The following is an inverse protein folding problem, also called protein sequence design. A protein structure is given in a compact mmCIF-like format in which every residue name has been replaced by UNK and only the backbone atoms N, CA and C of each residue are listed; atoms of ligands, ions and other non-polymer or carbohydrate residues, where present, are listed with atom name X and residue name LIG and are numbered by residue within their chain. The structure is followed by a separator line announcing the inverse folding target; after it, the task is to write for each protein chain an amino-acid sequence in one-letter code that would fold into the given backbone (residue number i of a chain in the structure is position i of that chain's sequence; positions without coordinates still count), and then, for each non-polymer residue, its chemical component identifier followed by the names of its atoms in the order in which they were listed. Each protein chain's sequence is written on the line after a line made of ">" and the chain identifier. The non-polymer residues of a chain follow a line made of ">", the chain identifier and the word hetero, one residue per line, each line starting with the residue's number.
data_IF_020072424156
#
_entry.id   IF_020072424156
#
_cell.length_a   1.000
_cell.length_b   1.000
_cell.length_c   1.000
_cell.angle_alpha   90.00
_cell.angle_beta   90.00
_cell.angle_gamma   90.00
#
_symmetry.space_group_name_H-M   'P 1'
#
loop_
_entity.id
_entity.type
_entity.pdbx_description
1 polymer ?
#
# COMPACT_ATOMS: atom_id res chain seq x y z
N UNK A 1 -12.27 70.60 -29.25
CA UNK A 1 -12.14 69.95 -30.26
C UNK A 1 -11.27 69.06 -30.52
N UNK A 2 -11.83 67.43 -30.64
CA UNK A 2 -12.72 66.41 -31.35
C UNK A 2 -12.51 65.54 -31.67
N UNK A 3 -13.05 64.19 -31.17
CA UNK A 3 -13.69 62.67 -31.34
C UNK A 3 -12.49 62.36 -32.62
N UNK A 4 -12.03 60.95 -32.51
CA UNK A 4 -12.42 59.89 -31.76
C UNK A 4 -11.39 58.49 -31.94
N UNK A 5 -11.73 57.02 -31.96
CA UNK A 5 -12.67 56.27 -30.93
C UNK A 5 -11.93 54.80 -31.02
N UNK A 6 -12.89 54.34 -30.24
CA UNK A 6 -13.25 52.98 -29.99
C UNK A 6 -12.02 51.81 -30.17
N UNK A 7 -11.96 50.68 -29.30
CA UNK A 7 -12.73 49.85 -29.16
C UNK A 7 -12.09 49.15 -27.47
N UNK A 8 -13.55 48.55 -27.38
CA UNK A 8 -13.58 47.49 -25.88
C UNK A 8 -13.12 46.24 -26.42
N UNK A 9 -12.36 45.20 -25.29
CA UNK A 9 -12.85 44.39 -25.02
C UNK A 9 -11.96 43.35 -23.43
N UNK A 10 -12.07 43.60 -22.89
CA UNK A 10 -13.38 42.93 -22.64
C UNK A 10 -12.65 40.70 -22.28
N UNK A 11 -12.06 40.59 -21.03
CA UNK A 11 -11.76 39.09 -21.32
C UNK A 11 -10.65 38.73 -19.69
N UNK A 12 -11.12 38.58 -18.83
CA UNK A 12 -10.84 37.63 -17.90
C UNK A 12 -10.64 36.08 -18.28
N UNK A 13 -9.25 36.06 -18.07
CA UNK A 13 -9.32 34.46 -18.20
C UNK A 13 -8.49 34.24 -16.77
N UNK A 14 -9.77 33.13 -16.24
CA UNK A 14 -10.53 31.77 -16.43
C UNK A 14 -9.57 30.63 -15.88
N UNK A 15 -9.98 30.40 -14.48
CA UNK A 15 -9.65 29.23 -14.00
C UNK A 15 -9.96 27.87 -14.87
N UNK A 16 -9.44 27.05 -14.43
CA UNK A 16 -9.99 25.73 -15.48
C UNK A 16 -10.61 25.10 -13.94
N UNK A 17 -12.04 25.42 -14.23
CA UNK A 17 -12.90 24.50 -13.81
C UNK A 17 -12.81 22.90 -13.91
N UNK A 18 -12.29 21.83 -13.40
CA UNK A 18 -12.99 20.55 -13.82
C UNK A 18 -14.28 19.75 -12.86
N UNK A 19 -15.07 20.09 -14.09
CA UNK A 19 -16.25 19.43 -13.86
C UNK A 19 -16.13 17.85 -14.98
N UNK A 20 -16.40 16.99 -13.62
CA UNK A 20 -17.23 16.20 -14.37
C UNK A 20 -17.12 15.02 -14.74
N UNK A 21 -16.56 13.89 -14.57
CA UNK A 21 -16.49 12.08 -15.02
C UNK A 21 -17.21 11.49 -13.60
N UNK A 22 -18.33 11.37 -13.50
CA UNK A 22 -19.41 10.31 -12.87
C UNK A 22 -18.83 8.93 -13.25
N UNK A 23 -18.08 7.97 -12.62
CA UNK A 23 -18.34 6.55 -12.97
C UNK A 23 -19.02 5.86 -12.11
N UNK A 24 -20.63 5.50 -12.72
CA UNK A 24 -21.13 4.63 -11.80
C UNK A 24 -21.12 3.51 -11.29
N UNK A 25 -21.13 3.15 -9.68
CA UNK A 25 -20.92 2.27 -9.08
C UNK A 25 -22.36 1.65 -9.27
N UNK A 26 -22.71 0.31 -9.94
CA UNK A 26 -23.75 -0.34 -8.92
C UNK A 26 -23.64 -1.37 -8.51
N UNK A 27 -24.68 -1.67 -7.50
CA UNK A 27 -25.60 -1.63 -6.21
C UNK A 27 -25.59 -3.35 -6.80
N UNK A 28 -25.13 -4.53 -5.92
CA UNK A 28 -25.01 -5.76 -6.01
C UNK A 28 -24.82 -5.63 -4.09
N UNK A 29 -25.64 -6.17 -3.87
CA UNK A 29 -26.19 -6.75 -2.20
C UNK A 29 -26.12 -8.04 -2.35
N UNK A 30 -25.37 -8.38 -1.03
CA UNK A 30 -25.52 -10.31 -0.74
C UNK A 30 -25.51 -9.43 0.95
N UNK A 31 -26.52 -10.05 1.44
CA UNK A 31 -26.48 -10.37 3.14
C UNK A 31 -27.06 -11.82 2.89
N UNK A 32 -26.46 -12.82 4.09
CA UNK A 32 -26.06 -13.42 4.32
C UNK A 32 -25.87 -13.75 5.96
N UNK A 33 -26.74 -13.53 6.68
CA UNK A 33 -26.15 -14.34 7.85
C UNK A 33 -26.43 -15.47 8.37
N UNK A 34 -25.35 -16.28 8.77
CA UNK A 34 -26.44 -17.46 9.52
C UNK A 34 -25.98 -17.52 10.86
N UNK A 35 -26.50 -17.03 11.88
CA UNK A 35 -25.72 -17.54 13.00
C UNK A 35 -26.83 -18.54 13.74
N UNK A 36 -26.52 -19.38 14.31
CA UNK A 36 -25.61 -19.85 15.25
C UNK A 36 -25.64 -21.39 15.63
N UNK A 37 -25.25 -21.95 16.78
CA UNK A 37 -25.34 -23.20 17.46
C UNK A 37 -24.74 -23.19 18.69
N UNK A 38 -25.74 -23.23 19.67
CA UNK A 38 -25.61 -23.35 21.27
C UNK A 38 -24.59 -24.29 21.51
N UNK A 39 -23.82 -24.02 22.90
CA UNK A 39 -23.10 -24.70 23.53
C UNK A 39 -23.69 -25.54 24.54
N UNK A 40 -24.15 -26.51 24.56
CA UNK A 40 -24.61 -27.56 25.52
C UNK A 40 -23.67 -27.96 26.49
N UNK A 41 -23.39 -27.87 27.65
CA UNK A 41 -22.87 -28.07 28.96
C UNK A 41 -23.53 -29.66 29.14
N UNK A 42 -22.50 -30.56 29.48
CA UNK A 42 -22.91 -31.87 30.21
C UNK A 42 -21.66 -32.22 31.60
N UNK A 43 -22.23 -31.96 32.31
CA UNK A 43 -21.62 -32.50 33.55
C UNK A 43 -21.66 -34.11 33.44
N UNK A 44 -20.75 -34.55 33.94
CA UNK A 44 -20.36 -36.09 34.18
C UNK A 44 -19.62 -36.26 35.88
N UNK A 45 -20.08 -37.09 36.55
CA UNK A 45 -19.75 -37.24 37.86
C UNK A 45 -18.07 -38.67 37.41
N UNK A 46 -17.46 -38.30 38.71
CA UNK A 46 -16.38 -39.14 38.90
C UNK A 46 -16.60 -40.19 39.76
N UNK A 47 -16.48 -41.95 39.22
CA UNK A 47 -16.29 -42.83 39.49
C UNK A 47 -15.24 -43.63 39.75
N UNK A 48 -14.52 -44.18 40.40
CA UNK A 48 -12.91 -44.81 40.36
C UNK A 48 -13.11 -45.77 39.39
N UNK A 49 -11.76 -46.27 38.72
CA UNK A 49 -11.22 -47.25 38.19
C UNK A 49 -9.85 -47.07 37.66
N UNK A 50 -8.98 -47.89 38.15
CA UNK A 50 -7.34 -47.96 37.52
C UNK A 50 -7.19 -48.28 36.06
N UNK A 51 -6.86 -47.71 35.39
CA UNK A 51 -6.55 -47.98 34.01
C UNK A 51 -5.36 -47.96 33.35
N UNK A 52 -4.69 -48.66 32.82
CA UNK A 52 -3.46 -48.82 31.86
C UNK A 52 -3.10 -47.50 31.38
N UNK A 53 -2.30 -46.61 31.56
CA UNK A 53 -1.95 -45.60 30.40
C UNK A 53 -1.29 -46.40 29.17
N UNK A 54 -1.94 -46.31 28.04
CA UNK A 54 -1.37 -46.59 26.48
C UNK A 54 -0.64 -45.78 26.43
N UNK A 55 0.71 -45.45 25.89
CA UNK A 55 1.17 -44.17 25.43
C UNK A 55 0.76 -43.29 24.68
N UNK A 56 -0.33 -42.32 24.68
CA UNK A 56 -0.82 -41.42 23.56
C UNK A 56 0.38 -41.04 23.19
N UNK A 57 1.02 -41.50 22.01
CA UNK A 57 1.85 -41.06 21.08
C UNK A 57 0.87 -40.09 20.61
N UNK A 58 0.59 -38.81 20.62
CA UNK A 58 0.40 -37.75 19.40
C UNK A 58 1.13 -37.79 18.18
N UNK A 59 -0.04 -38.49 17.34
CA UNK A 59 0.82 -38.46 15.82
C UNK A 59 0.46 -36.89 16.05
N UNK A 60 1.53 -35.65 15.78
CA UNK A 60 1.54 -35.05 15.46
C UNK A 60 1.36 -34.89 13.68
N UNK A 61 -0.10 -34.36 13.53
CA UNK A 61 -0.46 -34.37 11.96
C UNK A 61 1.01 -33.05 11.39
N UNK A 62 1.30 -33.72 10.67
CA UNK A 62 2.23 -32.37 9.42
C UNK A 62 1.08 -31.29 9.45
N UNK A 63 1.64 -29.81 10.14
CA UNK A 63 0.47 -29.01 9.87
C UNK A 63 0.56 -28.76 8.02
N UNK A 64 -0.50 -29.28 7.75
CA UNK A 64 -0.90 -28.91 6.19
C UNK A 64 -0.64 -27.94 5.69
N UNK A 65 1.02 -27.86 5.02
CA UNK A 65 1.30 -26.67 4.70
C UNK A 65 -0.16 -25.84 3.71
N UNK A 66 -0.94 -24.64 4.06
CA UNK A 66 -1.97 -24.67 3.12
C UNK A 66 -1.61 -23.83 2.14
N UNK A 67 -1.56 -23.79 0.95
CA UNK A 67 -0.64 -23.65 -0.47
C UNK A 67 -1.42 -22.29 -0.04
N UNK A 68 -0.21 -21.86 -0.10
CA UNK A 68 -0.15 -20.17 -0.21
C UNK A 68 -0.56 -19.68 -1.67
N UNK A 69 -1.59 -19.04 -1.23
CA UNK A 69 -1.99 -18.27 -2.12
C UNK A 69 -1.96 -16.97 -2.65
N UNK A 70 -1.03 -16.34 -1.82
CA UNK A 70 -0.30 -15.03 -1.38
C UNK A 70 -0.98 -14.15 -0.99
N UNK A 71 -1.88 -14.09 0.07
CA UNK A 71 -1.99 -13.44 0.93
C UNK A 71 -1.52 -12.96 1.84
N UNK A 72 -0.58 -13.72 2.25
CA UNK A 72 0.72 -13.32 3.20
C UNK A 72 1.82 -13.03 2.69
N UNK A 73 1.96 -12.62 0.96
CA UNK A 73 3.54 -11.99 0.76
C UNK A 73 3.79 -11.21 1.05
N UNK A 74 2.92 -9.96 1.49
CA UNK A 74 3.32 -8.70 2.32
C UNK A 74 3.48 -8.86 3.77
N UNK A 75 3.53 -9.83 4.40
CA UNK A 75 3.38 -10.15 5.81
C UNK A 75 4.40 -9.58 6.52
N UNK A 76 5.96 -9.61 5.84
CA UNK A 76 6.82 -9.16 6.34
C UNK A 76 6.83 -7.54 6.61
N UNK A 77 5.90 -6.80 6.37
CA UNK A 77 5.78 -5.69 6.64
C UNK A 77 5.38 -4.76 7.82
N UNK A 78 4.57 -5.81 8.55
CA UNK A 78 4.18 -5.68 9.45
C UNK A 78 4.82 -5.22 10.69
N UNK A 79 4.67 -3.96 11.39
CA UNK A 79 5.13 -3.12 12.50
C UNK A 79 6.15 -1.74 11.98
N UNK A 80 7.59 -1.53 12.66
CA UNK A 80 7.56 0.15 12.39
C UNK A 80 9.24 -0.19 11.77
N UNK A 81 9.35 0.77 10.82
CA UNK A 81 10.51 1.05 9.86
C UNK A 81 11.22 1.97 9.88
N UNK A 82 12.49 2.39 9.90
CA UNK A 82 13.03 3.35 9.16
C UNK A 82 13.32 3.33 7.83
N UNK A 83 13.13 4.04 6.78
CA UNK A 83 13.10 4.33 5.74
C UNK A 83 13.97 5.77 5.41
N UNK A 84 15.28 4.98 4.25
CA UNK A 84 15.89 5.63 3.64
C UNK A 84 15.80 5.78 1.96
N UNK A 85 15.26 7.20 1.82
CA UNK A 85 14.86 7.48 0.90
C UNK A 85 15.23 8.21 -0.48
N UNK A 86 15.87 6.99 -1.97
CA UNK A 86 16.24 8.44 -2.97
C UNK A 86 15.44 8.70 -4.18
N UNK A 87 15.23 9.69 -4.70
CA UNK A 87 14.19 9.99 -5.75
C UNK A 87 15.03 10.89 -6.63
N UNK A 88 14.39 10.87 -7.65
CA UNK A 88 14.65 12.28 -8.75
C UNK A 88 13.83 13.20 -8.00
N UNK A 89 13.99 14.28 -8.41
CA UNK A 89 14.11 15.64 -7.47
C UNK A 89 12.71 15.89 -7.86
N UNK A 90 12.65 16.06 -9.61
CA UNK A 90 11.44 16.08 -10.00
C UNK A 90 11.28 14.60 -10.56
N UNK A 91 10.12 13.56 -10.02
CA UNK A 91 9.51 12.42 -10.69
C UNK A 91 9.39 12.15 -11.44
N UNK A 92 8.17 13.35 -11.28
CA UNK A 92 8.11 13.43 -12.88
C UNK A 92 8.57 13.58 -14.60
N UNK A 93 9.40 14.06 -14.15
CA UNK A 93 9.87 14.75 -15.19
C UNK A 93 11.13 13.62 -15.76
N UNK A 94 10.69 13.49 -17.49
CA UNK A 94 11.48 12.18 -18.16
C UNK A 94 12.94 12.72 -18.10
N UNK A 95 13.46 13.86 -18.40
CA UNK A 95 14.53 14.58 -18.29
C UNK A 95 15.48 14.71 -17.13
N UNK A 96 14.83 14.77 -15.59
CA UNK A 96 15.84 15.22 -14.61
C UNK A 96 16.24 13.84 -13.87
N UNK A 97 17.82 14.47 -14.22
CA UNK A 97 18.73 13.43 -13.70
C UNK A 97 19.26 13.72 -12.30
N UNK A 98 18.86 14.64 -11.44
CA UNK A 98 19.07 14.90 -10.28
C UNK A 98 18.76 14.16 -9.06
N UNK A 99 19.16 13.24 -8.15
CA UNK A 99 18.88 12.19 -7.26
C UNK A 99 18.53 13.09 -6.17
N UNK A 100 17.80 13.32 -5.07
CA UNK A 100 17.78 13.88 -3.61
C UNK A 100 17.46 12.58 -2.71
N UNK A 101 17.69 13.03 -1.31
CA UNK A 101 17.77 11.63 -0.25
C UNK A 101 16.59 12.17 0.77
N UNK A 102 16.16 11.59 1.68
CA UNK A 102 15.68 12.10 2.91
C UNK A 102 15.11 10.74 3.81
N UNK A 103 14.96 11.11 4.68
CA UNK A 103 14.44 9.87 6.00
C UNK A 103 13.10 9.54 6.11
N UNK A 104 12.45 8.65 6.23
CA UNK A 104 11.35 8.28 6.69
C UNK A 104 10.70 7.33 7.47
N UNK A 105 9.89 7.79 8.37
CA UNK A 105 9.42 6.46 9.62
C UNK A 105 8.08 5.83 8.81
N UNK A 106 8.13 4.36 8.90
CA UNK A 106 6.61 3.56 8.79
C UNK A 106 5.91 2.55 9.69
N UNK A 107 4.68 3.09 9.95
CA UNK A 107 3.90 1.47 10.45
C UNK A 107 2.75 1.52 9.85
N UNK A 108 2.79 -0.12 9.34
CA UNK A 108 2.29 -0.84 8.89
C UNK A 108 1.43 -1.79 9.51
N UNK A 109 0.36 -2.40 9.58
CA UNK A 109 -0.51 -3.29 10.06
C UNK A 109 -1.88 -3.75 9.34
N UNK A 110 -2.07 -4.94 9.88
CA UNK A 110 -3.10 -5.83 8.67
C UNK A 110 -4.45 -4.98 9.31
N UNK A 111 -5.14 -5.57 8.55
CA UNK A 111 -6.83 -4.97 8.30
C UNK A 111 -7.74 -6.34 7.48
N UNK A 112 -8.91 -6.37 7.81
CA UNK A 112 -9.53 -7.19 7.34
C UNK A 112 -9.74 -8.80 7.15
N UNK A 113 -9.01 -9.19 8.47
CA UNK A 113 -8.79 -10.58 9.07
C UNK A 113 -7.76 -10.91 7.74
N UNK A 114 -6.71 -10.32 7.30
CA UNK A 114 -5.64 -10.39 6.39
C UNK A 114 -5.80 -10.34 5.41
N UNK A 115 -6.58 -9.80 4.73
CA UNK A 115 -7.05 -10.00 3.42
C UNK A 115 -6.16 -8.39 2.65
N UNK A 116 -6.09 -7.70 3.63
CA UNK A 116 -5.25 -6.86 3.46
C UNK A 116 -4.43 -5.88 4.39
N UNK A 117 -3.78 -4.87 4.36
CA UNK A 117 -2.78 -3.85 5.31
C UNK A 117 -2.83 -2.16 5.21
N UNK A 118 -2.81 -1.83 5.86
CA UNK A 118 -2.55 -0.21 5.91
C UNK A 118 -1.41 0.13 6.19
N UNK A 119 -0.26 0.85 5.32
CA UNK A 119 0.73 1.61 6.26
C UNK A 119 1.04 3.14 6.17
N UNK A 120 1.37 3.94 7.46
CA UNK A 120 1.68 5.19 7.11
C UNK A 120 3.07 5.03 7.18
N UNK A 121 3.42 6.57 6.76
CA UNK A 121 4.49 6.67 6.51
C UNK A 121 4.62 8.54 6.51
N UNK A 122 5.89 8.95 7.55
CA UNK A 122 6.39 10.31 8.18
C UNK A 122 7.28 10.14 7.20
N UNK A 123 7.83 11.24 6.37
CA UNK A 123 8.60 11.73 6.12
C UNK A 123 9.32 12.58 6.14
N UNK A 124 10.55 13.24 6.00
CA UNK A 124 11.15 14.50 6.47
C UNK A 124 11.23 15.30 5.27
N UNK A 125 10.87 15.27 4.13
CA UNK A 125 10.69 15.60 2.97
C UNK A 125 12.36 15.81 2.59
N UNK A 126 12.33 15.96 1.09
CA UNK A 126 14.04 16.28 0.51
C UNK A 126 14.54 17.49 0.84
N UNK A 127 15.47 18.30 0.50
CA UNK A 127 16.25 19.22 0.70
C UNK A 127 15.40 20.13 -0.20
N UNK A 128 15.04 21.40 0.61
CA UNK A 128 13.86 22.15 -0.07
C UNK A 128 12.32 22.08 0.05
N UNK A 129 11.94 20.63 0.24
CA UNK A 129 10.76 20.30 0.77
C UNK A 129 10.00 20.27 2.12
N UNK A 130 8.64 20.81 2.19
CA UNK A 130 8.19 20.55 3.68
C UNK A 130 7.97 18.84 3.61
N UNK A 131 8.09 18.12 5.07
CA UNK A 131 7.57 17.03 5.72
C UNK A 131 6.17 16.69 5.12
N UNK A 132 6.02 15.31 4.72
CA UNK A 132 4.78 14.77 5.17
C UNK A 132 4.24 13.24 5.14
N UNK A 133 2.88 13.51 5.42
CA UNK A 133 2.19 11.89 4.94
C UNK A 133 1.85 11.49 3.93
N UNK A 134 2.57 10.02 4.23
CA UNK A 134 2.01 9.42 3.17
C UNK A 134 1.22 8.04 4.00
N UNK A 135 0.14 7.50 2.94
CA UNK A 135 -0.56 6.18 3.02
C UNK A 135 -0.83 5.52 2.17
N UNK A 136 -0.22 4.35 2.63
CA UNK A 136 -0.61 3.02 1.69
C UNK A 136 -1.98 2.35 1.75
N UNK A 137 -2.93 1.71 0.98
CA UNK A 137 -3.60 0.81 1.49
C UNK A 137 -3.38 -0.28 0.29
N UNK A 138 -3.03 -1.75 0.82
CA UNK A 138 -2.86 -2.88 0.26
C UNK A 138 -4.18 -3.79 0.39
N UNK A 139 -4.93 -4.06 -0.92
CA UNK A 139 -5.92 -5.37 -0.55
C UNK A 139 -5.18 -6.48 -1.44
N UNK A 140 -5.42 -7.79 -1.26
CA UNK A 140 -5.73 -8.63 -1.68
C UNK A 140 -6.94 -9.64 -2.14
N UNK A 141 -7.11 -9.71 -3.32
CA UNK A 141 -8.21 -10.39 -4.24
C UNK A 141 -7.97 -11.97 -4.27
N UNK A 142 -8.52 -12.67 -3.72
CA UNK A 142 -8.20 -14.51 -3.73
C UNK A 142 -8.69 -15.47 -4.67
N UNK A 143 -9.45 -14.43 -5.32
CA UNK A 143 -10.18 -15.05 -6.65
C UNK A 143 -8.74 -14.70 -8.13
N UNK A 144 -8.55 -13.75 -8.02
CA UNK A 144 -7.53 -13.04 -9.30
C UNK A 144 -6.16 -13.64 -8.75
N UNK A 145 -6.15 -13.81 -7.23
CA UNK A 145 -4.59 -14.00 -6.61
C UNK A 145 -3.48 -12.85 -7.02
N UNK A 146 -4.08 -11.88 -6.86
CA UNK A 146 -3.21 -10.16 -7.39
C UNK A 146 -3.57 -9.36 -5.77
N UNK A 147 -2.56 -8.77 -5.41
CA UNK A 147 -2.60 -7.85 -4.71
C UNK A 147 -2.94 -6.29 -5.69
N UNK A 148 -3.96 -5.12 -4.74
CA UNK A 148 -4.11 -3.68 -5.22
C UNK A 148 -3.30 -2.94 -4.65
N UNK A 149 -2.41 -1.88 -4.78
CA UNK A 149 -1.94 -1.03 -4.08
C UNK A 149 -2.18 0.09 -3.99
N UNK A 150 -2.92 0.93 -3.12
CA UNK A 150 -3.10 2.80 -3.43
C UNK A 150 -2.91 3.63 -2.48
N UNK A 151 -2.14 4.45 -3.29
CA UNK A 151 -1.70 5.75 -2.44
C UNK A 151 -2.01 6.41 -2.07
N UNK A 152 -1.63 7.58 -1.49
CA UNK A 152 -2.21 8.71 -0.74
C UNK A 152 -0.96 9.76 -0.04
N UNK A 153 -1.26 10.83 -0.34
CA UNK A 153 -0.40 12.03 0.41
C UNK A 153 -0.45 13.10 1.15
N UNK A 154 -0.81 13.64 2.41
CA UNK A 154 -0.53 14.95 2.79
C UNK A 154 -0.37 16.25 1.57
N UNK A 155 0.21 15.95 0.90
CA UNK A 155 0.73 16.47 -0.27
C UNK A 155 -0.22 16.56 -1.55
N UNK A 156 -1.07 15.66 -2.11
CA UNK A 156 -2.52 15.50 -2.51
C UNK A 156 -3.89 15.12 -1.51
N UNK A 157 -4.47 15.97 -0.80
CA UNK A 157 -5.25 15.85 -0.27
C UNK A 157 -6.27 15.21 -0.51
N UNK A 158 -7.06 14.13 -0.01
CA UNK A 158 -8.68 14.12 -0.73
C UNK A 158 -8.15 13.28 -1.58
N UNK A 159 -7.14 12.75 -2.25
CA UNK A 159 -7.24 11.39 -3.25
C UNK A 159 -6.40 9.99 -3.19
N UNK A 160 -6.59 9.28 -3.60
CA UNK A 160 -6.21 8.04 -4.05
C UNK A 160 -5.87 7.97 -5.48
N UNK A 161 -4.72 7.80 -5.52
CA UNK A 161 -4.03 7.34 -6.82
C UNK A 161 -4.52 6.16 -7.53
N UNK A 162 -4.68 5.35 -8.90
CA UNK A 162 -4.90 4.53 -9.32
C UNK A 162 -4.19 3.53 -8.94
N UNK A 163 -5.03 2.38 -8.90
CA UNK A 163 -3.96 1.43 -8.14
C UNK A 163 -2.67 0.85 -8.76
N UNK A 164 -1.55 0.41 -8.24
CA UNK A 164 -0.71 -0.80 -8.70
C UNK A 164 -1.82 -1.88 -8.44
N UNK A 165 -1.64 -3.06 -9.66
CA UNK A 165 -2.21 -4.33 -9.85
C UNK A 165 -0.56 -5.26 -9.71
N UNK A 166 -0.64 -6.60 -9.17
CA UNK A 166 0.08 -7.57 -9.20
C UNK A 166 0.42 -8.06 -8.23
N UNK A 167 1.31 -9.11 -8.59
CA UNK A 167 1.44 -10.22 -7.71
C UNK A 167 3.05 -10.49 -7.28
N UNK A 168 3.52 -11.41 -6.04
CA UNK A 168 5.02 -11.70 -5.96
C UNK A 168 5.39 -12.78 -6.57
N UNK A 169 6.23 -13.46 -7.44
CA UNK A 169 7.01 -14.25 -8.10
C UNK A 169 8.42 -14.25 -7.35
N UNK A 170 8.56 -15.33 -6.99
CA UNK A 170 10.13 -15.99 -6.28
C UNK A 170 10.95 -14.96 -6.03
N UNK A 171 10.52 -13.86 -4.41
CA UNK A 171 11.17 -13.21 -3.39
C UNK A 171 11.26 -11.32 -4.44
N UNK A 172 10.36 -11.83 -5.40
CA UNK A 172 10.19 -10.28 -5.71
C UNK A 172 8.87 -9.64 -6.45
N UNK A 173 8.19 -8.51 -6.20
CA UNK A 173 6.86 -8.37 -6.35
C UNK A 173 7.02 -7.39 -6.98
N UNK A 174 6.07 -7.46 -8.05
CA UNK A 174 6.21 -6.79 -9.55
C UNK A 174 4.29 -6.15 -9.51
N UNK A 175 4.25 -4.60 -9.49
CA UNK A 175 3.01 -4.32 -9.54
C UNK A 175 2.66 -2.92 -10.47
N UNK A 176 1.87 -3.11 -11.77
CA UNK A 176 1.59 -1.67 -12.47
C UNK A 176 0.35 -1.27 -12.85
N UNK A 177 0.48 -0.33 -13.17
CA UNK A 177 -1.32 0.42 -13.26
C UNK A 177 -0.40 1.90 -14.69
N UNK A 178 -1.39 2.19 -14.96
CA UNK A 178 -1.70 2.79 -16.22
C UNK A 178 -2.30 4.17 -15.51
N UNK A 179 -1.44 5.55 -15.43
CA UNK A 179 -2.23 6.74 -14.78
C UNK A 179 -1.43 7.68 -15.69
N UNK A 180 -1.87 8.97 -15.62
CA UNK A 180 -1.63 10.31 -16.67
C UNK A 180 -1.18 11.04 -15.51
N UNK A 181 -0.08 11.94 -15.74
CA UNK A 181 0.59 12.76 -15.22
C UNK A 181 0.71 14.14 -16.18
N UNK A 182 0.40 14.93 -15.87
CA UNK A 182 0.41 16.20 -16.35
C UNK A 182 0.31 16.21 -17.83
N UNK A 183 -0.96 15.83 -17.89
CA UNK A 183 -1.71 15.07 -18.86
C UNK A 183 -1.32 14.26 -20.09
N UNK A 184 -0.32 13.66 -19.54
CA UNK A 184 0.94 12.80 -20.79
C UNK A 184 0.38 11.57 -20.14
N UNK A 185 0.25 10.30 -20.56
CA UNK A 185 0.00 8.71 -19.99
C UNK A 185 0.81 8.40 -19.84
N UNK A 186 1.47 7.61 -18.63
CA UNK A 186 2.54 6.80 -17.97
C UNK A 186 2.01 5.27 -17.42
N UNK A 187 2.87 4.80 -17.51
CA UNK A 187 2.99 3.17 -16.71
C UNK A 187 3.75 3.37 -15.44
N UNK A 188 3.44 2.88 -14.19
CA UNK A 188 3.52 3.20 -12.88
C UNK A 188 4.24 1.89 -12.47
N UNK A 189 5.22 1.57 -12.15
CA UNK A 189 5.61 0.07 -11.68
C UNK A 189 6.11 0.41 -10.00
N UNK A 190 5.72 -0.26 -9.44
CA UNK A 190 6.27 -0.67 -7.78
C UNK A 190 6.92 -2.25 -8.35
N UNK A 191 8.17 -1.94 -7.90
CA UNK A 191 9.10 -3.26 -7.40
C UNK A 191 9.34 -3.55 -5.94
N UNK A 192 8.69 -4.45 -5.22
CA UNK A 192 9.58 -4.93 -3.92
C UNK A 192 10.50 -6.28 -3.92
N UNK A 193 11.29 -5.73 -2.68
CA UNK A 193 12.36 -7.73 -2.45
C UNK A 193 12.36 -7.40 -1.41
N UNK A 194 12.70 -8.27 -0.56
CA UNK A 194 12.51 -8.65 0.93
C UNK A 194 13.60 -9.50 0.65
N UNK A 195 14.97 -9.23 1.18
CA UNK A 195 16.23 -10.26 1.39
C UNK A 195 15.96 -11.07 3.16
N UNK A 196 15.28 -10.22 4.08
CA UNK A 196 15.38 -10.61 5.56
C UNK A 196 13.95 -10.08 6.01
N UNK A 197 13.35 -10.76 6.98
CA UNK A 197 12.06 -10.35 7.53
C UNK A 197 12.36 -8.82 8.30
N UNK A 198 13.86 -8.16 8.15
CA UNK A 198 14.30 -6.88 8.92
C UNK A 198 14.86 -5.88 7.33
N UNK A 199 14.55 -6.61 6.22
CA UNK A 199 14.92 -5.33 5.20
C UNK A 199 14.23 -5.42 4.34
N UNK A 200 13.60 -4.47 3.75
CA UNK A 200 12.94 -4.89 2.41
C UNK A 200 13.55 -3.56 1.54
N UNK A 201 13.29 -3.67 -0.21
CA UNK A 201 13.37 -2.42 -0.85
C UNK A 201 12.42 -2.59 -1.59
N UNK A 202 11.94 -0.79 -2.10
CA UNK A 202 10.74 -0.66 -2.55
C UNK A 202 11.37 0.12 -3.65
N UNK A 203 10.73 0.59 -4.99
CA UNK A 203 11.37 0.92 -6.09
C UNK A 203 10.22 1.34 -7.23
N UNK A 204 10.16 2.78 -7.43
CA UNK A 204 9.23 3.22 -8.43
C UNK A 204 9.69 3.09 -9.80
N UNK A 205 9.19 2.70 -10.90
CA UNK A 205 9.47 2.90 -12.34
C UNK A 205 8.45 3.68 -12.89
N UNK A 206 8.78 4.57 -14.12
CA UNK A 206 7.63 4.88 -14.83
C UNK A 206 8.24 4.50 -16.43
N UNK A 207 7.25 4.45 -16.78
CA UNK A 207 7.79 4.03 -19.01
C UNK A 207 6.64 5.70 -19.16
N UNK A 208 7.30 6.03 -20.33
CA UNK A 208 6.31 7.15 -20.99
C UNK A 208 6.46 6.28 -22.43
N UNK A 209 6.56 5.15 -22.88
CA UNK A 209 6.78 4.36 -24.33
C UNK A 209 6.21 3.29 -23.51
N UNK A 210 4.80 3.20 -23.10
CA UNK A 210 4.00 2.03 -23.09
C UNK A 210 4.61 0.85 -22.43
N UNK A 211 5.67 1.24 -22.05
CA UNK A 211 6.45 -0.12 -21.07
C UNK A 211 7.57 -0.36 -22.06
N UNK A 212 7.53 -0.32 -22.57
CA UNK A 212 8.96 -0.38 -23.55
C UNK A 212 10.53 -0.27 -22.82
N UNK A 213 10.10 0.66 -22.27
CA UNK A 213 11.69 1.33 -21.36
C UNK A 213 10.95 1.43 -19.94
N UNK A 214 11.61 1.57 -19.05
CA UNK A 214 11.95 1.62 -17.93
C UNK A 214 12.35 2.31 -17.13
N UNK A 215 12.43 3.74 -16.06
CA UNK A 215 13.34 4.45 -15.66
C UNK A 215 12.86 3.97 -13.91
N UNK A 216 14.03 3.94 -13.25
CA UNK A 216 13.41 4.24 -11.65
C UNK A 216 13.62 5.57 -11.42
N UNK A 217 12.75 5.98 -10.71
CA UNK A 217 12.55 7.69 -10.04
C UNK A 217 12.83 7.63 -8.55
N UNK A 218 11.87 6.81 -8.27
CA UNK A 218 12.28 6.16 -7.06
C UNK A 218 12.72 5.09 -6.28
N UNK A 219 13.78 4.71 -5.05
CA UNK A 219 14.27 3.81 -4.38
C UNK A 219 13.89 4.00 -2.88
N UNK A 220 13.40 3.02 -2.03
CA UNK A 220 13.11 3.48 -0.38
C UNK A 220 13.75 1.96 0.04
N UNK A 221 14.52 1.98 0.76
CA UNK A 221 15.66 1.36 1.62
C UNK A 221 14.76 0.85 3.23
N UNK A 222 14.06 0.13 3.66
CA UNK A 222 13.78 -0.27 4.57
C UNK A 222 14.64 -0.99 5.59
N UNK A 223 14.40 -0.46 7.05
CA UNK A 223 15.28 -1.29 8.14
C UNK A 223 14.39 -1.38 8.84
N UNK A 224 14.00 -2.30 9.87
CA UNK A 224 13.32 -2.55 10.45
C UNK A 224 13.49 -2.03 11.76
N UNK A 225 12.91 -1.21 12.81
CA UNK A 225 13.00 -0.57 14.35
C UNK A 225 12.47 -1.59 15.33
N UNK A 226 13.02 -1.61 16.29
CA UNK A 226 12.46 -2.77 17.70
C UNK A 226 11.15 -1.88 18.16
N UNK A 227 10.28 -2.62 18.28
CA UNK A 227 8.66 -2.38 19.01
C UNK A 227 8.98 -0.95 20.06
N UNK A 228 9.65 -1.04 21.10
CA UNK A 228 10.35 -0.19 22.08
C UNK A 228 11.26 1.08 21.83
N UNK A 229 11.44 1.16 20.55
CA UNK A 229 12.07 2.79 19.90
C UNK A 229 10.90 3.43 20.34
N UNK A 230 11.23 4.39 20.96
CA UNK A 230 10.26 5.25 21.15
C UNK A 230 10.23 6.58 20.28
N UNK A 231 9.00 6.95 18.97
CA UNK A 231 9.76 7.84 18.04
C UNK A 231 8.12 8.32 18.09
N UNK A 232 8.31 9.69 18.84
CA UNK A 232 7.10 10.47 18.39
C UNK A 232 6.06 10.95 17.66
N UNK A 233 6.48 10.35 15.96
CA UNK A 233 6.25 10.23 14.91
C UNK A 233 5.57 8.92 14.85
N UNK A 234 5.52 8.32 15.55
CA UNK A 234 4.59 6.88 15.29
C UNK A 234 3.90 7.24 16.31
N UNK A 235 2.57 7.44 15.85
CA UNK A 235 1.26 7.57 17.03
C UNK A 235 1.37 6.46 18.07
N UNK A 236 1.02 5.97 18.91
CA UNK A 236 0.86 5.34 19.97
C UNK A 236 -0.73 4.40 19.52
N UNK A 237 -0.18 3.32 18.94
CA UNK A 237 -1.47 2.50 18.90
C UNK A 237 -2.22 2.72 20.37
N UNK A 238 -3.39 3.49 20.62
CA UNK A 238 -4.64 3.12 21.65
C UNK A 238 -5.13 1.84 22.04
#
# INVERSE_FOLDING_TARGET
>A
MGVGGDSRAGGVVGEPSLRGARIAATRSGWSQSVRGADARFAKRSFVGGAWHHPGNRVRIKPKETAVSDGRADFDFIFGRWRIRNRKLREVTDPNCAEWVEFDAVAYAEPILGGLGHVDRMWAEGAPGEEPFEGFTLRQFDPQARVWRIWWASSRRPGHLDPPVEGAWHVGTGTFDADDVINERPVKVRFEWTSQTPDSARWQQKFSYDQGQTWRTNWVMDLSRVPADAIDSRFPRTS
#
